data_IF_391942131341
#
_entry.id   IF_391942131341
#
_cell.length_a   1.000
_cell.length_b   1.000
_cell.length_c   1.000
_cell.angle_alpha   90.00
_cell.angle_beta   90.00
_cell.angle_gamma   90.00
#
_symmetry.space_group_name_H-M   'P 1'
#
loop_
_entity.id
_entity.type
_entity.pdbx_description
1 polymer ?
#
# COMPACT_ATOMS: atom_id res chain seq x y z
N UNK A 1 6.96 -17.63 -36.91
CA UNK A 1 6.48 -17.08 -36.07
C UNK A 1 5.61 -16.60 -35.15
N UNK A 2 6.17 -16.20 -33.78
CA UNK A 2 4.99 -15.90 -32.49
C UNK A 2 4.86 -14.64 -32.59
N UNK A 3 3.25 -14.74 -32.58
CA UNK A 3 2.75 -13.15 -32.90
C UNK A 3 2.36 -12.37 -31.35
N UNK A 4 2.90 -11.30 -31.82
CA UNK A 4 3.15 -10.26 -30.50
C UNK A 4 1.49 -9.50 -30.10
N UNK A 5 1.00 -10.35 -29.58
CA UNK A 5 -0.10 -9.73 -28.35
C UNK A 5 0.08 -10.26 -27.32
N UNK A 6 0.13 -9.09 -26.96
CA UNK A 6 0.18 -9.32 -25.10
C UNK A 6 0.35 -7.54 -24.52
N UNK A 7 0.39 -6.90 -25.30
CA UNK A 7 0.46 -4.99 -24.81
C UNK A 7 -0.26 -5.02 -25.00
N UNK A 8 -1.13 -4.57 -26.42
CA UNK A 8 -1.98 -3.33 -26.79
C UNK A 8 -3.33 -3.91 -26.87
N UNK A 9 -4.27 -3.84 -25.32
CA UNK A 9 -5.50 -3.88 -24.83
C UNK A 9 -5.69 -3.25 -23.67
N UNK A 10 -5.47 -1.70 -23.67
CA UNK A 10 -5.55 -1.21 -22.31
C UNK A 10 -7.26 -0.54 -22.63
N UNK A 11 -7.66 -1.58 -22.21
CA UNK A 11 -8.90 -0.89 -22.78
C UNK A 11 -9.59 0.30 -22.71
N UNK A 12 -10.58 0.95 -23.99
CA UNK A 12 -10.91 2.21 -24.08
C UNK A 12 -11.70 2.44 -23.21
N UNK A 13 -12.62 1.80 -22.86
CA UNK A 13 -14.22 2.13 -21.99
C UNK A 13 -13.57 2.32 -20.83
N UNK A 14 -13.20 3.06 -20.34
CA UNK A 14 -13.08 3.74 -18.68
C UNK A 14 -14.97 3.49 -18.05
N UNK A 15 -14.96 2.37 -17.89
CA UNK A 15 -15.95 1.72 -17.18
C UNK A 15 -16.41 2.42 -15.57
N UNK A 16 -15.59 3.31 -15.00
CA UNK A 16 -15.34 3.68 -13.52
C UNK A 16 -14.17 5.21 -13.79
N UNK A 17 -14.79 6.40 -14.01
CA UNK A 17 -14.46 7.90 -14.18
C UNK A 17 -14.98 8.34 -13.17
N UNK A 18 -15.55 8.32 -11.95
CA UNK A 18 -16.31 8.50 -10.79
C UNK A 18 -14.63 8.75 -9.50
N UNK A 19 -15.04 9.11 -9.08
CA UNK A 19 -14.44 9.37 -7.23
C UNK A 19 -15.06 8.53 -6.34
N UNK A 20 -14.80 7.41 -5.52
CA UNK A 20 -15.44 6.71 -4.35
C UNK A 20 -16.34 7.87 -3.79
N UNK A 21 -17.64 7.37 -3.65
CA UNK A 21 -18.26 8.21 -3.02
C UNK A 21 -18.49 8.53 -1.27
N UNK A 22 -18.08 9.69 -1.29
CA UNK A 22 -18.02 10.31 0.17
C UNK A 22 -16.11 10.67 0.47
N UNK A 23 -15.69 9.99 -0.86
CA UNK A 23 -14.13 10.90 -1.09
C UNK A 23 -13.94 11.83 -0.66
N UNK A 24 -13.18 12.30 0.37
CA UNK A 24 -12.77 14.22 0.52
C UNK A 24 -11.82 14.34 -0.28
N UNK A 25 -12.53 15.49 -1.82
CA UNK A 25 -12.28 15.49 -2.60
C UNK A 25 -11.52 16.75 -2.57
N UNK A 26 -11.63 18.12 -1.96
CA UNK A 26 -11.08 19.26 -1.94
C UNK A 26 -10.54 19.14 -1.14
N UNK A 27 -9.01 19.03 -0.47
CA UNK A 27 -7.88 19.37 0.11
C UNK A 27 -6.82 20.23 0.32
N UNK A 28 -6.79 21.11 1.12
CA UNK A 28 -5.35 22.14 1.40
C UNK A 28 -4.38 21.44 1.33
N UNK A 29 -3.51 21.36 0.42
CA UNK A 29 -1.88 20.85 0.35
C UNK A 29 -1.11 22.27 -0.14
N UNK A 30 -0.53 22.44 0.71
CA UNK A 30 0.48 23.56 0.84
C UNK A 30 -0.09 25.22 1.14
N UNK A 31 -1.21 25.30 1.20
CA UNK A 31 -1.96 26.28 1.35
C UNK A 31 -3.40 26.34 0.10
N UNK A 32 -2.84 25.47 -0.76
CA UNK A 32 -3.76 25.70 -2.00
C UNK A 32 -5.20 24.49 -1.89
N UNK A 33 -5.86 24.80 -2.35
CA UNK A 33 -7.52 23.39 -2.35
C UNK A 33 -6.71 22.74 -4.02
N UNK A 34 -6.58 21.77 -3.84
CA UNK A 34 -6.73 20.17 -5.24
C UNK A 34 -7.73 19.50 -4.61
N UNK A 35 -8.36 19.15 -5.92
CA UNK A 35 -9.40 18.25 -5.74
C UNK A 35 -8.65 17.06 -6.39
N UNK A 36 -8.53 15.78 -5.31
CA UNK A 36 -8.04 14.33 -5.46
C UNK A 36 -9.22 13.89 -6.15
N UNK A 37 -9.11 12.66 -6.78
CA UNK A 37 -9.99 11.74 -7.46
C UNK A 37 -9.17 10.32 -8.11
N UNK A 38 -9.73 9.77 -9.30
CA UNK A 38 -8.88 8.41 -9.11
C UNK A 38 -8.07 9.21 -10.73
N UNK A 39 -6.92 7.94 -10.40
CA UNK A 39 -5.52 8.09 -11.44
C UNK A 39 -6.33 7.05 -12.57
N UNK A 40 -6.60 7.42 -13.58
CA UNK A 40 -7.04 6.43 -14.87
C UNK A 40 -5.99 5.51 -15.40
N UNK A 41 -4.39 5.85 -15.30
CA UNK A 41 -3.51 4.78 -15.63
C UNK A 41 -3.63 3.87 -14.66
N UNK A 42 -3.54 4.43 -13.29
CA UNK A 42 -3.74 3.55 -11.96
C UNK A 42 -4.24 2.65 -12.23
N UNK A 43 -5.90 2.64 -12.78
CA UNK A 43 -7.14 1.85 -12.19
C UNK A 43 -7.00 1.05 -13.69
N UNK A 44 -6.74 1.44 -14.79
CA UNK A 44 -6.56 0.32 -16.05
C UNK A 44 -5.24 -0.44 -15.52
N UNK A 45 -3.96 0.12 -15.09
CA UNK A 45 -3.56 -1.42 -14.68
C UNK A 45 -4.13 -2.22 -13.88
N UNK A 46 -4.63 -1.47 -12.58
CA UNK A 46 -5.27 -2.90 -11.65
C UNK A 46 -5.82 -3.27 -12.22
N UNK A 47 -6.99 -3.26 -13.25
CA UNK A 47 -8.11 -4.29 -13.96
C UNK A 47 -7.29 -5.02 -14.59
N UNK A 48 -6.04 -4.37 -15.55
CA UNK A 48 -5.29 -5.31 -16.28
C UNK A 48 -4.82 -6.79 -15.76
N UNK A 49 -4.20 -6.34 -14.32
CA UNK A 49 -3.76 -7.09 -13.66
C UNK A 49 -4.98 -8.18 -12.99
N UNK A 50 -5.87 -7.78 -12.10
CA UNK A 50 -6.99 -8.33 -12.21
C UNK A 50 -7.77 -9.56 -13.10
N UNK A 51 -7.58 -9.09 -14.01
CA UNK A 51 -7.99 -9.66 -15.36
C UNK A 51 -7.37 -10.47 -16.13
N UNK A 52 -5.69 -10.20 -15.32
CA UNK A 52 -4.70 -11.44 -16.33
C UNK A 52 -4.52 -12.58 -14.97
N UNK A 53 -5.16 -12.86 -14.05
CA UNK A 53 -4.84 -13.69 -12.88
C UNK A 53 -6.30 -14.37 -13.08
N UNK A 54 -7.29 -13.94 -13.86
CA UNK A 54 -8.82 -15.00 -14.36
C UNK A 54 -9.71 -13.68 -13.14
N UNK A 55 -9.33 -13.06 -12.38
CA UNK A 55 -10.20 -12.33 -11.62
C UNK A 55 -11.12 -11.42 -12.20
N UNK A 56 -12.58 -10.62 -11.66
CA UNK A 56 -12.91 -9.86 -12.20
C UNK A 56 -12.39 -8.54 -11.35
N UNK A 57 -12.65 -7.51 -11.81
CA UNK A 57 -12.40 -5.91 -11.28
C UNK A 57 -13.13 -5.71 -10.71
N UNK A 58 -13.31 -5.94 -9.32
CA UNK A 58 -14.54 -5.61 -8.57
C UNK A 58 -13.49 -4.63 -6.98
N UNK A 59 -13.89 -3.21 -7.08
CA UNK A 59 -13.22 -2.51 -6.14
C UNK A 59 -14.12 -1.57 -4.95
N UNK A 60 -13.87 -1.32 -4.28
CA UNK A 60 -14.44 -0.71 -3.48
C UNK A 60 -14.86 0.34 -4.26
N UNK A 61 -16.38 1.34 -3.61
CA UNK A 61 -16.80 2.31 -4.52
C UNK A 61 -17.39 3.51 -3.30
N UNK A 62 -17.04 2.80 -2.11
CA UNK A 62 -17.74 4.00 -0.82
C UNK A 62 -16.01 4.48 -0.46
N UNK A 63 -16.02 5.38 0.17
CA UNK A 63 -15.10 5.83 0.86
C UNK A 63 -15.88 5.79 2.58
N UNK A 64 -14.77 5.00 2.93
CA UNK A 64 -15.91 4.08 4.36
C UNK A 64 -15.37 5.47 5.37
N UNK A 65 -16.00 5.87 6.29
CA UNK A 65 -15.96 6.25 7.46
C UNK A 65 -14.98 5.37 8.15
N UNK A 66 -13.45 5.49 9.50
CA UNK A 66 -13.02 4.95 10.20
C UNK A 66 -13.70 4.02 11.38
N UNK A 67 -13.77 2.79 11.56
CA UNK A 67 -14.68 2.57 12.88
C UNK A 67 -13.39 2.31 13.89
N UNK A 68 -13.47 3.16 14.76
CA UNK A 68 -12.37 3.95 16.17
C UNK A 68 -12.38 2.44 16.76
N UNK A 69 -13.26 1.93 17.34
CA UNK A 69 -13.41 0.39 18.00
C UNK A 69 -12.81 -0.47 17.78
N UNK A 70 -12.92 -0.71 16.23
CA UNK A 70 -12.24 -2.06 15.50
C UNK A 70 -10.90 -1.72 15.61
N UNK A 71 -10.54 -0.14 15.25
CA UNK A 71 -8.45 0.03 15.32
C UNK A 71 -7.88 -0.12 16.55
N UNK A 72 -8.80 0.29 17.85
CA UNK A 72 -8.11 0.65 18.56
C UNK A 72 -7.87 -1.11 19.31
N UNK A 73 -8.73 -1.83 19.05
CA UNK A 73 -8.60 -3.61 19.28
C UNK A 73 -7.48 -3.57 18.43
N UNK A 74 -7.45 -3.67 17.11
CA UNK A 74 -6.33 -3.93 15.79
C UNK A 74 -5.03 -3.40 16.38
N UNK A 75 -4.75 -1.85 17.15
CA UNK A 75 -3.56 -1.49 17.69
C UNK A 75 -2.90 -2.38 18.99
N UNK A 76 -4.01 -2.68 19.81
CA UNK A 76 -3.62 -3.74 20.68
C UNK A 76 -3.09 -4.72 19.90
N UNK A 77 -3.37 -5.71 19.21
CA UNK A 77 -3.40 -6.83 18.95
C UNK A 77 -1.96 -6.79 18.05
N UNK A 78 -1.90 -5.65 17.04
CA UNK A 78 -0.66 -5.34 16.69
C UNK A 78 0.29 -4.86 17.39
N UNK A 79 0.52 -4.51 19.20
CA UNK A 79 0.91 -4.11 19.93
C UNK A 79 1.83 -5.79 20.58
N UNK A 80 0.72 -6.99 20.67
CA UNK A 80 0.83 -7.85 21.10
C UNK A 80 1.35 -9.19 20.29
N UNK A 81 1.53 -8.90 18.66
CA UNK A 81 2.35 -9.21 17.93
C UNK A 81 3.16 -10.05 17.94
N UNK A 82 3.22 -11.00 18.25
CA UNK A 82 4.79 -11.64 18.33
C UNK A 82 5.02 -12.27 16.97
N UNK A 83 6.43 -11.61 16.14
CA UNK A 83 7.01 -12.30 15.06
C UNK A 83 7.25 -13.61 14.97
N UNK A 84 6.38 -14.70 13.86
CA UNK A 84 6.62 -15.40 13.91
C UNK A 84 7.24 -16.15 12.10
N UNK A 85 8.34 -16.09 11.97
CA UNK A 85 8.80 -16.02 10.73
C UNK A 85 9.23 -17.33 10.21
N UNK A 86 8.93 -18.30 11.11
CA UNK A 86 9.11 -19.75 10.66
C UNK A 86 7.62 -20.78 10.68
N UNK A 87 6.90 -19.74 11.58
CA UNK A 87 5.15 -20.04 11.28
C UNK A 87 4.95 -21.24 9.82
N UNK A 88 4.77 -21.87 9.30
CA UNK A 88 4.04 -22.33 8.01
C UNK A 88 3.08 -21.40 7.25
N UNK A 89 2.08 -21.34 8.06
CA UNK A 89 0.87 -20.19 7.84
C UNK A 89 1.55 -18.93 7.64
N UNK A 90 2.78 -18.12 8.28
CA UNK A 90 2.95 -17.02 8.26
C UNK A 90 4.07 -16.99 6.72
N UNK A 91 5.20 -17.66 7.02
CA UNK A 91 5.65 -18.08 5.69
C UNK A 91 4.77 -18.17 4.47
N UNK A 92 3.86 -19.02 4.44
CA UNK A 92 2.41 -18.94 3.18
C UNK A 92 1.79 -18.04 3.10
N UNK A 93 1.56 -16.95 3.90
CA UNK A 93 0.94 -15.64 3.86
C UNK A 93 2.05 -14.50 3.20
N UNK A 94 2.82 -14.36 3.71
CA UNK A 94 3.99 -13.87 3.27
C UNK A 94 4.58 -13.87 1.79
N UNK A 95 4.93 -15.11 1.58
CA UNK A 95 5.17 -15.92 -0.49
C UNK A 95 4.00 -15.30 -1.06
N UNK A 96 2.72 -15.21 -0.49
CA UNK A 96 1.83 -15.07 -1.40
C UNK A 96 1.88 -13.90 -1.72
N UNK A 97 1.40 -13.36 -0.73
CA UNK A 97 2.04 -11.43 -0.62
C UNK A 97 3.14 -10.90 -1.70
N UNK A 98 4.41 -11.52 -1.32
CA UNK A 98 5.36 -11.03 -2.55
C UNK A 98 5.44 -11.37 -3.81
N UNK A 99 4.99 -12.65 -3.99
CA UNK A 99 4.56 -13.00 -5.45
C UNK A 99 3.52 -12.47 -6.32
N UNK A 100 2.48 -11.87 -5.21
CA UNK A 100 1.39 -11.18 -6.08
C UNK A 100 1.60 -9.55 -6.17
N UNK A 101 2.60 -8.73 -4.94
CA UNK A 101 3.29 -7.60 -5.18
C UNK A 101 4.33 -7.59 -6.75
N UNK A 102 5.25 -8.54 -6.71
CA UNK A 102 5.80 -8.49 -7.99
C UNK A 102 5.35 -9.03 -8.84
N UNK A 103 4.16 -9.51 -9.55
CA UNK A 103 3.56 -9.53 -10.31
C UNK A 103 2.37 -8.19 -10.43
N UNK A 104 1.76 -7.33 -9.37
CA UNK A 104 1.53 -6.29 -9.58
C UNK A 104 2.96 -5.59 -10.40
N UNK A 105 3.50 -5.18 -9.20
CA UNK A 105 4.69 -4.20 -10.11
C UNK A 105 5.38 -4.01 -11.28
N UNK A 106 5.10 -5.42 -11.60
CA UNK A 106 5.25 -5.58 -13.77
C UNK A 106 4.03 -4.38 -14.38
N UNK A 107 3.29 -4.40 -14.03
CA UNK A 107 1.78 -3.86 -14.35
C UNK A 107 2.14 -2.36 -14.26
N UNK A 108 2.78 -1.97 -13.37
CA UNK A 108 2.38 -0.18 -13.02
C UNK A 108 3.94 -0.19 -13.60
N UNK A 109 5.10 -0.94 -13.54
CA UNK A 109 6.19 -0.67 -14.68
C UNK A 109 5.42 -0.61 -16.53
N UNK A 110 4.61 -1.26 -16.68
CA UNK A 110 3.94 -0.86 -18.37
C UNK A 110 3.04 0.29 -18.23
N UNK A 111 2.88 1.33 -16.84
CA UNK A 111 2.78 2.16 -17.00
C UNK A 111 3.60 3.42 -16.95
N UNK A 112 4.56 3.54 -17.49
CA UNK A 112 6.05 4.22 -17.57
C UNK A 112 6.40 4.88 -16.09
N UNK A 113 5.70 4.65 -15.03
CA UNK A 113 5.99 5.06 -13.64
C UNK A 113 7.48 5.26 -13.34
N UNK A 114 7.93 6.53 -13.33
CA UNK A 114 9.51 6.66 -12.62
C UNK A 114 9.47 6.30 -11.76
N UNK A 115 10.53 5.59 -10.96
CA UNK A 115 10.83 5.44 -9.56
C UNK A 115 12.06 6.00 -9.06
N UNK A 116 12.06 6.81 -8.05
CA UNK A 116 13.64 6.99 -7.59
C UNK A 116 13.55 6.60 -5.86
N UNK A 117 14.76 6.82 -5.41
CA UNK A 117 15.12 6.40 -3.86
C UNK A 117 15.31 8.38 -3.11
N UNK A 118 14.05 8.34 -2.11
CA UNK A 118 14.24 9.90 -1.30
C UNK A 118 15.52 10.61 -1.68
N UNK A 119 15.22 11.48 -1.71
CA UNK A 119 17.26 12.31 -1.84
C UNK A 119 17.59 12.09 -0.22
N UNK A 120 19.10 11.62 -0.67
CA UNK A 120 19.47 12.00 0.75
C UNK A 120 18.90 11.38 1.85
N UNK A 121 17.72 10.31 1.40
CA UNK A 121 17.08 9.85 2.65
C UNK A 121 16.20 10.30 3.17
N UNK A 122 15.67 11.47 2.77
CA UNK A 122 14.43 12.69 3.73
C UNK A 122 13.26 12.46 2.26
N UNK A 123 12.35 12.17 3.41
CA UNK A 123 10.48 12.55 2.64
C UNK A 123 10.55 14.11 1.87
N UNK A 124 10.47 14.08 0.76
CA UNK A 124 10.86 14.99 -0.73
C UNK A 124 9.56 15.68 -0.68
N UNK A 125 8.37 15.22 0.02
CA UNK A 125 6.99 15.32 -0.58
C UNK A 125 6.67 16.65 0.66
N UNK A 126 7.03 16.51 1.79
CA UNK A 126 6.76 17.09 3.07
C UNK A 126 5.37 17.15 3.68
N UNK A 127 4.44 17.36 2.78
CA UNK A 127 2.85 16.47 2.73
C UNK A 127 2.78 14.99 2.06
N UNK A 128 2.44 14.42 2.68
CA UNK A 128 2.55 12.96 1.75
C UNK A 128 1.49 12.80 0.80
N UNK A 129 0.43 14.08 0.76
CA UNK A 129 -0.35 14.24 -0.74
C UNK A 129 -0.05 14.85 -1.79
N UNK A 130 1.41 14.48 -1.56
CA UNK A 130 1.98 15.39 -3.28
C UNK A 130 2.65 14.48 -3.79
N UNK A 131 3.05 13.13 -2.79
CA UNK A 131 3.31 11.84 -3.36
C UNK A 131 1.95 11.19 -4.22
N UNK A 132 0.79 11.52 -4.29
CA UNK A 132 -0.42 11.77 -5.20
C UNK A 132 0.06 12.58 -6.69
N UNK A 133 -0.01 13.75 -6.23
CA UNK A 133 0.32 14.60 -7.22
C UNK A 133 1.54 14.45 -7.68
N UNK A 134 2.74 14.06 -7.38
CA UNK A 134 3.83 13.28 -8.26
C UNK A 134 3.78 12.54 -9.24
N UNK A 135 3.21 11.39 -8.90
CA UNK A 135 2.34 10.36 -9.92
C UNK A 135 1.53 11.01 -11.16
N UNK A 136 0.66 11.82 -10.32
CA UNK A 136 -0.83 12.21 -11.21
C UNK A 136 -0.23 13.23 -13.01
N UNK A 137 0.90 13.98 -11.94
CA UNK A 137 1.50 15.01 -12.49
C UNK A 137 2.67 14.83 -13.48
N UNK A 138 3.94 13.96 -13.23
CA UNK A 138 4.68 13.85 -13.36
C UNK A 138 5.14 12.29 -13.81
N UNK A 139 4.45 11.31 -13.49
CA UNK A 139 4.19 10.18 -13.60
C UNK A 139 5.16 9.41 -12.65
N UNK A 140 5.49 10.29 -11.55
CA UNK A 140 7.07 9.88 -11.21
C UNK A 140 6.55 9.23 -9.26
N UNK A 141 7.70 8.82 -8.54
CA UNK A 141 7.22 8.42 -7.43
C UNK A 141 8.22 8.25 -6.55
N UNK A 142 8.84 9.22 -5.80
CA UNK A 142 9.98 8.61 -4.47
C UNK A 142 9.22 7.61 -3.48
N UNK A 143 9.82 7.25 -3.21
CA UNK A 143 9.71 5.97 -2.08
C UNK A 143 11.01 6.12 -0.90
N UNK A 144 10.78 6.07 0.19
CA UNK A 144 11.50 5.78 1.02
C UNK A 144 12.10 4.47 1.45
N UNK A 145 13.78 4.08 0.88
CA UNK A 145 14.40 2.87 0.95
C UNK A 145 14.33 2.31 2.05
N UNK A 146 14.08 0.77 2.08
CA UNK A 146 13.44 -0.17 3.29
C UNK A 146 15.14 -0.59 4.36
N UNK A 147 16.05 -0.20 3.41
CA UNK A 147 17.66 -0.28 4.03
C UNK A 147 17.67 1.05 4.83
N UNK A 148 17.06 1.93 4.86
CA UNK A 148 16.61 3.41 5.78
C UNK A 148 15.50 3.45 6.72
N UNK A 149 14.91 2.77 6.89
CA UNK A 149 13.24 2.57 7.10
C UNK A 149 12.56 1.57 7.53
N UNK A 150 13.37 0.22 7.92
CA UNK A 150 12.75 -0.76 8.45
C UNK A 150 12.22 -0.86 9.69
N UNK A 151 12.11 0.76 10.75
CA UNK A 151 11.43 0.17 11.79
C UNK A 151 12.70 -0.32 13.01
N UNK A 152 13.71 -0.83 12.81
CA UNK A 152 14.90 -1.15 13.33
C UNK A 152 15.91 -1.75 12.32
N UNK A 153 16.92 -0.87 12.86
CA UNK A 153 18.14 -1.85 11.73
C UNK A 153 19.22 -3.23 12.05
N UNK A 154 18.68 -3.65 13.21
CA UNK A 154 18.57 -4.86 13.58
C UNK A 154 17.91 -6.17 12.62
N UNK A 155 16.98 -5.66 12.47
CA UNK A 155 15.78 -6.27 11.34
C UNK A 155 16.47 -6.19 9.70
N UNK A 156 17.15 -5.42 8.99
CA UNK A 156 17.59 -5.27 7.71
C UNK A 156 18.53 -6.27 7.55
N UNK A 157 19.47 -6.65 8.58
CA UNK A 157 20.69 -7.59 8.42
C UNK A 157 20.25 -8.97 8.40
N UNK A 158 19.45 -9.41 8.97
CA UNK A 158 18.72 -10.31 9.42
C UNK A 158 17.71 -11.03 7.81
N UNK A 159 17.91 -11.89 6.66
CA UNK A 159 17.05 -12.17 5.88
C UNK A 159 16.41 -13.78 6.72
N UNK A 160 16.89 -14.21 7.35
CA UNK A 160 16.21 -15.75 7.75
C UNK A 160 14.79 -14.82 8.61
N UNK A 161 15.02 -13.65 9.08
CA UNK A 161 13.97 -13.29 10.42
C UNK A 161 12.73 -12.50 9.45
N UNK A 162 12.91 -12.06 7.98
CA UNK A 162 11.81 -11.65 7.39
C UNK A 162 12.41 -11.54 5.64
N UNK A 163 11.34 -12.44 4.68
CA UNK A 163 11.68 -12.34 4.03
C UNK A 163 10.93 -10.95 2.72
N UNK A 164 10.15 -10.36 3.51
CA UNK A 164 10.07 -8.60 2.86
C UNK A 164 11.70 -7.68 2.39
N UNK A 165 12.46 -8.28 3.00
CA UNK A 165 13.74 -7.67 2.76
C UNK A 165 14.89 -9.12 2.02
N UNK A 166 14.22 -9.76 1.22
CA UNK A 166 15.16 -10.23 0.19
C UNK A 166 15.01 -9.44 -0.96
N UNK A 167 16.06 -9.65 -1.75
CA UNK A 167 16.39 -8.70 -2.67
C UNK A 167 15.76 -9.51 -4.05
N UNK A 168 15.29 -8.19 -4.94
CA UNK A 168 14.36 -8.67 -5.87
C UNK A 168 15.34 -8.72 -7.51
N UNK A 169 15.03 -8.84 -8.53
CA UNK A 169 15.61 -8.45 -9.55
C UNK A 169 15.41 -6.96 -10.24
N UNK A 170 14.84 -6.16 -9.64
CA UNK A 170 15.18 -4.48 -10.28
C UNK A 170 15.59 -4.14 -9.41
N UNK A 171 16.19 -2.84 -10.05
CA UNK A 171 17.61 -1.80 -10.06
C UNK A 171 16.80 -0.92 -10.01
N UNK A 172 17.07 0.12 -9.15
CA UNK A 172 17.10 1.95 -9.31
C UNK A 172 17.54 2.40 -8.51
N UNK A 173 18.44 3.63 -9.42
CA UNK A 173 19.46 4.55 -8.64
C UNK A 173 21.10 3.62 -8.44
N UNK A 174 21.15 2.46 -9.12
CA UNK A 174 22.35 1.50 -9.14
C UNK A 174 22.46 0.41 -8.14
N UNK A 175 21.43 0.50 -6.73
CA UNK A 175 21.15 -0.11 -6.34
C UNK A 175 19.40 -0.91 -6.18
N UNK A 176 20.15 -2.37 -5.62
CA UNK A 176 19.07 -3.90 -5.90
C UNK A 176 18.05 -3.13 -4.91
N UNK A 177 16.63 -3.48 -5.47
CA UNK A 177 15.16 -3.28 -4.02
C UNK A 177 14.89 -4.72 -3.61
N UNK A 178 14.82 -4.09 -2.54
CA UNK A 178 14.02 -4.96 -1.43
C UNK A 178 12.70 -5.39 -1.63
N UNK A 179 12.21 -6.41 -1.70
CA UNK A 179 10.74 -7.00 -2.00
C UNK A 179 9.61 -5.62 -0.85
N UNK A 180 9.90 -5.38 -0.14
CA UNK A 180 9.45 -4.71 0.83
C UNK A 180 9.58 -3.44 0.09
N UNK A 181 10.72 -2.51 -0.83
CA UNK A 181 10.56 -1.62 -1.86
C UNK A 181 9.87 -1.07 -2.60
N UNK A 182 9.23 -2.82 -3.71
CA UNK A 182 8.65 -2.96 -4.42
C UNK A 182 7.13 -2.72 -3.58
N UNK A 183 6.67 -3.69 -2.22
CA UNK A 183 5.11 -3.41 -1.29
C UNK A 183 5.52 -2.01 -1.35
N UNK A 184 5.59 -0.75 -1.03
CA UNK A 184 5.45 0.01 -0.75
C UNK A 184 4.96 1.30 -1.92
N UNK A 185 5.69 0.86 -3.44
CA UNK A 185 5.11 1.66 -4.33
C UNK A 185 4.01 1.12 -4.71
N UNK A 186 4.16 -0.47 -4.55
CA UNK A 186 2.67 -1.25 -4.96
C UNK A 186 1.53 -0.34 -4.49
N UNK A 187 1.86 -0.65 -2.99
CA UNK A 187 0.65 0.03 -2.19
C UNK A 187 0.23 0.80 -2.32
N UNK A 188 1.60 1.92 -2.73
CA UNK A 188 0.78 3.59 -2.30
C UNK A 188 0.45 3.90 -4.21
N UNK A 189 0.63 3.46 -5.30
CA UNK A 189 0.12 3.29 -6.68
C UNK A 189 -1.54 2.46 -6.48
N UNK A 190 -1.68 1.81 -6.07
CA UNK A 190 -2.48 1.09 -6.13
C UNK A 190 -3.72 1.41 -4.62
N UNK A 191 -3.14 1.72 -3.39
CA UNK A 191 -4.03 2.00 -2.89
C UNK A 191 -4.18 3.48 -2.52
N UNK A 192 -3.38 4.13 -2.53
CA UNK A 192 -3.65 5.89 -2.93
C UNK A 192 -3.46 6.16 -3.70
N UNK A 193 -2.89 6.10 -5.23
CA UNK A 193 -3.36 7.04 -6.08
C UNK A 193 -4.28 6.33 -6.96
N UNK A 194 -4.38 5.47 -7.06
CA UNK A 194 -5.69 4.87 -8.09
C UNK A 194 -6.57 5.58 -7.79
N UNK A 195 -7.08 5.53 -6.42
CA UNK A 195 -8.54 6.67 -5.96
C UNK A 195 -8.26 7.76 -5.55
N UNK A 196 -6.96 8.38 -5.25
CA UNK A 196 -6.60 9.49 -4.47
C UNK A 196 -6.96 9.54 -3.04
N UNK A 197 -6.94 8.23 -2.26
CA UNK A 197 -6.76 8.42 -0.84
C UNK A 197 -5.84 8.88 -0.19
N UNK A 198 -5.75 9.18 0.79
CA UNK A 198 -5.14 9.84 1.91
C UNK A 198 -4.17 9.05 2.74
N UNK A 199 -2.83 9.96 3.57
CA UNK A 199 -2.03 8.89 3.93
C UNK A 199 -2.30 9.36 5.93
N UNK A 200 -3.83 9.81 6.24
CA UNK A 200 -4.10 9.72 7.53
C UNK A 200 -4.93 8.63 7.93
N UNK A 201 -5.35 8.48 8.91
CA UNK A 201 -6.20 6.97 9.90
C UNK A 201 -7.27 6.49 8.62
N UNK A 202 -7.98 7.33 8.51
CA UNK A 202 -9.20 7.26 6.86
C UNK A 202 -8.53 6.84 5.78
N UNK A 203 -7.53 7.36 5.56
CA UNK A 203 -7.15 7.49 4.00
C UNK A 203 -6.32 6.16 3.95
N UNK A 204 -5.63 5.46 5.01
CA UNK A 204 -4.69 4.41 4.96
C UNK A 204 -5.81 3.15 5.31
N UNK A 205 -6.79 3.84 5.58
CA UNK A 205 -7.90 2.27 5.36
C UNK A 205 -8.35 1.67 4.37
N UNK A 206 -8.97 3.01 3.69
CA UNK A 206 -9.99 2.99 2.41
C UNK A 206 -8.48 3.15 1.48
N UNK A 207 -7.23 3.04 1.39
CA UNK A 207 -5.99 2.37 0.72
C UNK A 207 -5.69 1.11 0.93
N UNK A 208 -5.95 0.26 2.11
CA UNK A 208 -6.10 -0.96 2.39
C UNK A 208 -7.16 -1.35 1.70
N UNK A 209 -8.66 -1.23 1.74
CA UNK A 209 -9.64 -1.56 1.17
C UNK A 209 -9.41 -1.71 -0.36
N UNK A 210 -9.03 -1.00 -0.54
CA UNK A 210 -8.71 -0.41 -2.44
C UNK A 210 -8.33 -1.56 -2.35
N UNK A 211 -6.57 -1.89 -2.38
CA UNK A 211 -5.20 -2.52 -2.20
C UNK A 211 -5.76 -4.25 -1.85
N UNK A 212 -6.35 -4.45 -0.85
CA UNK A 212 -6.59 -5.28 -0.55
C UNK A 212 -7.62 -6.50 -1.42
N UNK A 213 -8.39 -5.58 -2.23
CA UNK A 213 -9.23 -6.43 -3.29
C UNK A 213 -8.38 -6.93 -4.63
N UNK A 214 -6.88 -6.70 -4.54
CA UNK A 214 -6.39 -7.08 -5.78
C UNK A 214 -5.78 -8.63 -5.15
N UNK A 215 -5.36 -8.78 -3.73
CA UNK A 215 -4.64 -9.76 -3.10
C UNK A 215 -5.94 -11.17 -3.04
N UNK A 216 -5.43 -12.35 -2.88
CA UNK A 216 -6.10 -13.23 -2.69
C UNK A 216 -6.42 -13.34 -0.90
N UNK A 217 -6.91 -14.64 -0.86
CA UNK A 217 -7.21 -14.25 0.95
C UNK A 217 -6.07 -14.70 2.01
N UNK A 218 -5.33 -15.59 1.23
CA UNK A 218 -3.92 -15.76 1.80
C UNK A 218 -2.97 -14.56 1.90
N UNK A 219 -2.85 -14.12 1.07
CA UNK A 219 -1.79 -12.89 0.91
C UNK A 219 -2.22 -11.81 1.71
N UNK A 220 -3.94 -11.49 1.81
CA UNK A 220 -4.39 -10.60 2.65
C UNK A 220 -4.33 -10.93 3.79
N UNK A 221 -3.99 -12.13 4.66
CA UNK A 221 -3.96 -12.11 6.07
C UNK A 221 -2.44 -11.13 6.65
N UNK A 222 -1.15 -11.70 5.31
CA UNK A 222 0.16 -10.43 5.58
C UNK A 222 -0.09 -8.90 5.29
N UNK A 223 -0.70 -9.03 4.37
CA UNK A 223 -1.32 -7.57 3.74
C UNK A 223 -1.31 -6.62 4.96
N UNK A 224 -2.63 -7.25 5.75
CA UNK A 224 -3.73 -6.62 6.86
C UNK A 224 -2.32 -6.35 7.85
N UNK A 225 -1.57 -7.70 7.94
CA UNK A 225 -0.63 -7.22 9.26
C UNK A 225 0.09 -6.02 8.86
N UNK A 226 0.85 -6.09 7.92
CA UNK A 226 1.52 -5.12 7.67
C UNK A 226 1.04 -3.68 7.07
N UNK A 227 -0.22 -3.48 6.46
CA UNK A 227 -0.79 -2.38 6.24
C UNK A 227 -1.85 -2.00 7.26
N UNK A 228 -2.87 -2.58 7.36
CA UNK A 228 -3.72 -2.18 8.82
C UNK A 228 -3.36 -2.05 9.76
N UNK A 229 -2.56 -3.26 10.46
CA UNK A 229 -2.03 -3.69 11.76
C UNK A 229 -1.23 -2.09 11.95
N UNK A 230 -0.56 -1.57 11.55
CA UNK A 230 0.50 -0.86 11.60
C UNK A 230 -0.41 0.87 11.30
N UNK A 231 -1.07 0.80 10.46
CA UNK A 231 -2.02 2.21 10.53
C UNK A 231 -2.99 2.33 11.94
N UNK A 232 -3.47 0.81 12.75
CA UNK A 232 -3.75 1.34 13.39
C UNK A 232 -3.19 1.55 14.38
N UNK A 233 -1.79 0.95 14.68
CA UNK A 233 -1.25 1.17 15.79
C UNK A 233 -0.75 1.97 16.07
N UNK A 234 -0.44 2.93 14.75
CA UNK A 234 0.50 4.73 14.65
C UNK A 234 -0.72 4.96 15.14
N UNK A 235 -1.55 4.98 15.22
CA UNK A 235 -2.81 6.08 15.35
C UNK A 235 -3.81 5.71 16.53
N UNK A 236 -3.47 4.40 17.20
CA UNK A 236 -4.57 3.91 18.42
C UNK A 236 -3.47 3.42 19.35
N UNK A 237 -2.25 2.57 18.90
CA UNK A 237 -1.06 2.07 20.12
C UNK A 237 -0.50 3.11 21.24
N UNK A 238 0.40 2.94 21.77
CA UNK A 238 1.43 3.60 22.98
C UNK A 238 1.71 4.95 22.73
N UNK A 239 2.01 5.35 21.44
CA UNK A 239 2.21 6.54 21.02
C UNK A 239 1.17 7.53 19.85
N UNK A 240 -0.13 6.60 20.04
CA UNK A 240 -1.41 7.08 19.11
C UNK A 240 -1.62 8.59 19.65
N UNK A 241 -1.86 9.21 20.69
CA UNK A 241 -2.39 10.82 20.69
C UNK A 241 -1.06 11.56 20.31
N UNK A 242 0.58 11.04 20.11
CA UNK A 242 1.36 12.09 19.48
C UNK A 242 1.18 12.26 18.04
N UNK A 243 1.34 11.02 17.65
CA UNK A 243 1.26 10.24 16.57
C UNK A 243 0.20 11.01 15.84
N UNK A 244 -1.21 11.04 16.20
CA UNK A 244 -2.15 11.76 14.88
C UNK A 244 -2.02 13.04 15.16
N UNK A 245 -0.74 13.96 15.90
CA UNK A 245 -0.41 15.22 15.75
C UNK A 245 0.94 15.34 15.11
N UNK A 246 1.34 14.57 14.82
CA UNK A 246 2.77 14.43 14.20
C UNK A 246 2.67 14.67 12.99
N UNK A 247 3.64 15.21 12.20
CA UNK A 247 4.12 15.24 10.60
C UNK A 247 5.01 13.65 10.63
N UNK A 248 4.99 13.24 9.26
CA UNK A 248 5.69 12.26 8.61
C UNK A 248 7.25 11.61 9.21
N UNK A 249 7.53 12.99 9.46
CA UNK A 249 9.14 13.01 9.80
C UNK A 249 9.19 12.63 11.57
N UNK A 250 7.89 13.16 12.35
CA UNK A 250 8.44 12.93 13.98
C UNK A 250 6.94 11.80 14.19
N UNK A 251 6.60 11.39 13.63
CA UNK A 251 5.72 10.14 13.47
C UNK A 251 6.39 8.83 14.08
N UNK A 252 6.25 8.28 14.86
CA UNK A 252 6.77 6.89 15.68
C UNK A 252 6.07 5.77 15.32
N UNK A 253 7.04 5.12 14.36
CA UNK A 253 6.49 3.59 13.67
C UNK A 253 6.76 2.64 14.83
N UNK A 254 5.56 1.86 14.90
CA UNK A 254 5.72 0.43 15.50
C UNK A 254 7.26 -0.35 14.07
N UNK A 255 7.75 -1.14 15.33
CA UNK A 255 8.99 -2.36 14.79
C UNK A 255 7.93 -3.17 13.84
N UNK A 256 8.12 -3.27 12.65
CA UNK A 256 7.69 -3.87 11.68
C UNK A 256 7.92 -5.46 11.71
N UNK A 257 6.45 -6.19 11.84
CA UNK A 257 6.72 -7.80 12.55
C UNK A 257 6.32 -8.69 11.45
N UNK A 258 7.38 -9.18 10.97
CA UNK A 258 6.28 -10.84 10.36
C UNK A 258 5.79 -11.75 10.66
N UNK A 259 4.47 -11.38 11.10
CA UNK A 259 3.55 -12.35 11.87
C UNK A 259 2.08 -12.07 11.37
N UNK A 260 0.95 -13.11 11.49
CA UNK A 260 -0.33 -12.74 11.27
C UNK A 260 -0.95 -12.48 12.21
N UNK A 261 -1.91 -11.29 12.48
CA UNK A 261 -2.68 -10.71 13.09
C UNK A 261 -3.94 -11.94 13.16
N UNK A 262 -5.11 -11.97 13.64
CA UNK A 262 -6.23 -12.62 13.49
C UNK A 262 -7.07 -12.44 12.30
N UNK A 263 -7.52 -13.74 11.78
CA UNK A 263 -8.41 -13.73 10.21
C UNK A 263 -9.01 -12.51 10.09
N UNK A 264 -10.24 -12.20 11.26
CA UNK A 264 -11.14 -10.93 11.00
C UNK A 264 -10.42 -9.51 10.65
N UNK A 265 -9.46 -9.67 11.47
CA UNK A 265 -8.55 -7.69 10.90
C UNK A 265 -8.64 -8.31 9.36
N UNK A 266 -8.23 -8.92 8.30
CA UNK A 266 -8.18 -9.49 7.20
C UNK A 266 -9.58 -8.88 6.74
N UNK A 267 -10.58 -9.40 6.97
CA UNK A 267 -12.22 -9.48 6.33
C UNK A 267 -12.85 -8.36 7.07
N UNK A 268 -12.74 -7.81 8.03
CA UNK A 268 -13.98 -6.94 8.42
C UNK A 268 -13.80 -5.72 8.03
N UNK A 269 -15.21 -4.98 7.15
CA UNK A 269 -14.75 -3.54 6.91
C UNK A 269 -14.32 -3.85 5.56
N UNK A 270 -13.53 -4.55 4.89
CA UNK A 270 -12.81 -4.71 3.74
C UNK A 270 -14.07 -4.20 2.46
N UNK A 271 -14.85 -4.92 2.59
CA UNK A 271 -15.89 -4.76 1.52
C UNK A 271 -16.51 -3.17 1.89
N UNK A 272 -17.54 -2.66 0.49
CA UNK A 272 -18.60 -1.95 1.01
C UNK A 272 -19.84 -2.20 1.89
N UNK A 273 -19.78 -1.19 2.84
CA UNK A 273 -21.11 -1.88 3.88
C UNK A 273 -22.22 -1.60 2.63
N UNK A 274 -23.24 -2.70 3.55
CA UNK A 274 -24.38 -3.06 2.50
C UNK A 274 -25.10 -1.76 2.50
N UNK A 275 -25.77 -1.67 1.61
CA UNK A 275 -27.08 -0.02 1.35
C UNK A 275 -28.28 -0.52 2.03
#
# INVERSE_FOLDING_TARGET
MLSNTSTTQLAEEALHDKPLRGLPSKIKVDGVYITFGPHLPARRAAEAYLRSIGKKPVFPRVYTKLNRDRSTRIAQLYEELQPTPQDQLTVSAYSALISETLAQWEYIKATGLKVEFNPNGKDPYGNPRNAVLDVVNNNHLYILPTRFAFGDSEFCDNTDANIMVTETSTVIDGQVMLVNDIFRIVHDYFGHVKEGNGFRAEGEDNAYRCHAAMYSPLARRALASDLRGQNCWVNWGPWGEHNRKANGGDTIFAPQKMGLLPEWVAEEGVEDPLE
#
